data_IF_360888222767
#
_entry.id   IF_360888222767
#
_cell.length_a   1.000
_cell.length_b   1.000
_cell.length_c   1.000
_cell.angle_alpha   90.00
_cell.angle_beta   90.00
_cell.angle_gamma   90.00
#
_symmetry.space_group_name_H-M   'P 1'
#
loop_
_entity.id
_entity.type
_entity.pdbx_description
1 polymer ?
#
# COMPACT_ATOMS: atom_id res chain seq x y z
N UNK A 1 -26.98 -12.49 5.33
CA UNK A 1 -25.74 -11.34 4.09
C UNK A 1 -26.22 -11.52 2.81
N UNK A 2 -26.41 -10.28 2.12
CA UNK A 2 -26.33 -9.89 0.61
C UNK A 2 -25.53 -9.58 0.18
N UNK A 3 -25.70 -9.84 -1.23
CA UNK A 3 -24.62 -8.64 -2.22
C UNK A 3 -25.48 -8.26 -3.50
N UNK A 4 -24.90 -6.94 -3.62
CA UNK A 4 -25.72 -6.04 -4.54
C UNK A 4 -25.04 -6.27 -5.76
N UNK A 5 -25.99 -6.68 -6.98
CA UNK A 5 -25.19 -6.68 -8.04
C UNK A 5 -26.07 -6.15 -9.27
N UNK A 6 -26.32 -4.39 -8.69
CA UNK A 6 -26.17 -3.44 -9.42
C UNK A 6 -25.12 -2.83 -10.13
N UNK A 7 -24.89 -2.38 -11.45
CA UNK A 7 -24.06 -2.14 -11.73
C UNK A 7 -22.86 -0.85 -10.70
N UNK A 8 -23.85 -0.21 -10.31
CA UNK A 8 -23.21 1.23 -9.23
C UNK A 8 -23.04 0.57 -8.25
N UNK A 9 -23.13 -1.09 -7.69
CA UNK A 9 -23.02 -1.11 -6.66
C UNK A 9 -21.98 -2.65 -6.96
N UNK A 10 -21.99 -3.19 -7.69
CA UNK A 10 -21.62 -4.36 -8.28
C UNK A 10 -21.07 -5.25 -7.20
N UNK A 11 -21.08 -6.17 -6.41
CA UNK A 11 -20.46 -7.19 -5.50
C UNK A 11 -20.40 -6.10 -4.11
N UNK A 12 -21.18 -5.62 -3.66
CA UNK A 12 -21.07 -4.96 -2.35
C UNK A 12 -22.06 -5.49 -1.91
N UNK A 13 -21.16 -5.62 -0.17
CA UNK A 13 -22.46 -6.64 0.89
C UNK A 13 -22.76 -5.45 1.70
N UNK A 14 -24.00 -5.74 1.98
CA UNK A 14 -24.60 -5.34 3.00
C UNK A 14 -25.48 -6.30 4.03
N UNK A 15 -26.03 -5.73 4.93
CA UNK A 15 -27.18 -6.32 5.71
C UNK A 15 -28.33 -5.93 5.57
N UNK A 16 -29.31 -6.59 5.57
CA UNK A 16 -31.18 -6.90 5.31
C UNK A 16 -31.52 -7.14 6.17
N UNK A 17 -32.91 -6.49 6.46
CA UNK A 17 -34.33 -7.51 7.19
C UNK A 17 -34.16 -8.94 7.09
N UNK A 18 -33.68 -9.93 7.20
CA UNK A 18 -34.12 -11.31 7.42
C UNK A 18 -35.68 -11.53 7.01
N UNK A 19 -35.93 -10.80 7.43
CA UNK A 19 -37.88 -11.36 7.20
C UNK A 19 -38.09 -9.74 6.33
N UNK A 20 -37.57 -9.39 5.09
CA UNK A 20 -38.17 -7.95 4.51
C UNK A 20 -39.86 -8.14 4.26
N UNK A 21 -39.80 -9.66 3.52
CA UNK A 21 -41.77 -9.62 2.64
C UNK A 21 -42.63 -9.56 3.69
N UNK A 22 -41.68 -10.79 5.19
CA UNK A 22 -43.41 -10.25 6.19
C UNK A 22 -43.76 -9.06 6.76
N UNK A 23 -42.72 -8.14 7.61
CA UNK A 23 -42.57 -7.16 8.44
C UNK A 23 -42.65 -6.04 8.06
N UNK A 24 -42.80 -5.56 6.37
CA UNK A 24 -42.11 -4.23 5.78
C UNK A 24 -40.82 -3.79 6.58
N UNK A 25 -39.77 -4.48 6.69
CA UNK A 25 -38.45 -4.02 7.69
C UNK A 25 -37.68 -3.77 6.61
N UNK A 26 -37.76 -1.97 6.55
CA UNK A 26 -36.72 -1.27 5.60
C UNK A 26 -35.07 -1.45 6.04
N UNK A 27 -35.22 -2.06 7.22
CA UNK A 27 -33.22 -2.29 7.61
C UNK A 27 -32.74 -2.49 6.33
N UNK A 28 -31.43 -1.44 6.38
CA UNK A 28 -30.24 -1.37 5.53
C UNK A 28 -29.34 -1.22 6.09
N UNK A 29 -28.05 -1.61 5.78
CA UNK A 29 -26.48 -1.30 6.19
C UNK A 29 -25.40 -1.42 5.13
N UNK A 30 -24.78 -0.79 4.52
CA UNK A 30 -23.95 -1.34 4.03
C UNK A 30 -22.39 -1.44 4.93
N UNK A 31 -21.71 -2.88 4.41
CA UNK A 31 -20.78 -3.62 5.18
C UNK A 31 -19.42 -3.26 5.24
N UNK A 32 -19.28 -1.69 3.88
CA UNK A 32 -17.89 -1.22 3.85
C UNK A 32 -17.42 -0.97 5.07
N UNK A 33 -17.70 0.05 6.03
CA UNK A 33 -17.84 0.57 7.30
C UNK A 33 -17.15 -0.25 8.28
N UNK A 34 -17.36 -1.82 8.37
CA UNK A 34 -17.47 -2.61 9.76
C UNK A 34 -15.87 -2.76 9.40
N UNK A 35 -15.48 -1.98 10.48
CA UNK A 35 -13.71 -2.70 10.79
C UNK A 35 -13.42 -4.57 10.66
N UNK A 36 -12.11 -4.40 9.92
CA UNK A 36 -12.00 -6.07 9.72
C UNK A 36 -11.67 -6.78 11.25
N UNK A 37 -12.42 -7.63 11.44
CA UNK A 37 -12.27 -8.14 12.62
C UNK A 37 -10.87 -8.42 13.20
N UNK A 38 -10.50 -8.42 14.40
CA UNK A 38 -9.26 -8.60 14.89
C UNK A 38 -8.58 -9.56 14.45
N UNK A 39 -9.51 -11.14 14.32
CA UNK A 39 -8.73 -12.28 14.04
C UNK A 39 -8.20 -11.85 12.77
N UNK A 40 -9.23 -11.56 11.74
CA UNK A 40 -9.31 -11.32 10.09
C UNK A 40 -7.98 -10.32 9.99
N UNK A 41 -7.80 -9.50 10.85
CA UNK A 41 -6.97 -8.28 10.54
C UNK A 41 -5.16 -9.10 10.29
N UNK A 42 -5.51 -10.11 11.83
CA UNK A 42 -4.39 -10.73 11.89
C UNK A 42 -3.56 -11.46 10.84
N UNK A 43 -4.66 -12.48 10.79
CA UNK A 43 -4.84 -13.48 9.50
C UNK A 43 -4.61 -12.79 7.64
N UNK A 44 -5.33 -11.73 7.82
CA UNK A 44 -4.84 -10.79 6.40
C UNK A 44 -3.43 -10.25 6.64
N UNK A 45 -3.00 -9.62 7.55
CA UNK A 45 -1.32 -9.47 7.31
C UNK A 45 -0.58 -10.48 7.30
N UNK A 46 -1.03 -11.73 7.85
CA UNK A 46 0.01 -12.97 7.70
C UNK A 46 0.08 -13.41 5.86
N UNK A 47 -1.27 -13.86 5.57
CA UNK A 47 -1.89 -13.43 3.66
C UNK A 47 -0.58 -12.73 3.26
N UNK A 48 -0.61 -11.11 3.48
CA UNK A 48 0.12 -10.27 2.79
C UNK A 48 1.06 -10.44 2.65
N UNK A 49 2.07 -11.21 3.60
CA UNK A 49 3.31 -11.59 4.17
C UNK A 49 3.92 -12.58 2.73
N UNK A 50 3.10 -13.54 3.29
CA UNK A 50 3.32 -15.00 2.74
C UNK A 50 3.35 -14.26 1.20
N UNK A 51 2.19 -13.62 0.67
CA UNK A 51 2.45 -13.39 -0.76
C UNK A 51 3.67 -12.88 -1.21
N UNK A 52 3.98 -11.87 -0.51
CA UNK A 52 4.98 -10.97 -0.62
C UNK A 52 6.33 -11.85 -0.70
N UNK A 53 6.39 -13.04 -0.10
CA UNK A 53 7.57 -13.64 0.11
C UNK A 53 7.21 -14.64 -1.04
N UNK A 54 6.54 -14.85 -1.37
CA UNK A 54 6.33 -15.82 -2.96
C UNK A 54 7.17 -15.46 -3.59
N UNK A 55 5.80 -14.07 -4.20
CA UNK A 55 6.64 -13.02 -5.38
C UNK A 55 7.79 -13.17 -5.44
N UNK A 56 8.70 -12.48 -3.93
CA UNK A 56 9.58 -12.64 -4.35
C UNK A 56 11.02 -13.73 -4.94
N UNK A 57 10.26 -15.01 -4.02
CA UNK A 57 11.19 -16.37 -4.03
C UNK A 57 10.97 -16.84 -6.15
N UNK A 58 9.37 -16.53 -6.36
CA UNK A 58 9.27 -16.56 -7.86
C UNK A 58 10.03 -15.87 -8.40
N UNK A 59 10.66 -14.65 -8.59
CA UNK A 59 11.50 -13.41 -9.45
C UNK A 59 13.04 -13.94 -8.85
N UNK A 60 12.95 -14.19 -8.01
CA UNK A 60 14.67 -15.00 -7.49
C UNK A 60 15.10 -16.43 -8.56
N UNK A 61 13.67 -17.36 -8.51
CA UNK A 61 13.67 -18.73 -8.99
C UNK A 61 13.68 -18.79 -10.19
N UNK A 62 12.34 -17.57 -10.84
CA UNK A 62 12.65 -17.52 -11.95
C UNK A 62 14.41 -15.77 -13.09
N UNK A 63 14.73 -15.58 -11.88
CA UNK A 63 16.17 -14.82 -12.71
C UNK A 63 17.02 -16.15 -12.81
N UNK A 64 17.13 -16.82 -11.33
CA UNK A 64 18.19 -17.68 -11.39
C UNK A 64 18.09 -18.97 -12.91
N UNK A 65 16.68 -19.38 -13.04
CA UNK A 65 16.60 -19.95 -14.44
C UNK A 65 16.75 -19.28 -15.68
N UNK A 66 16.71 -17.85 -15.72
CA UNK A 66 17.20 -17.44 -16.73
C UNK A 66 18.44 -17.63 -16.93
N UNK A 67 19.43 -16.84 -16.09
CA UNK A 67 20.85 -16.94 -15.96
C UNK A 67 21.38 -18.35 -16.69
N UNK A 68 20.68 -19.52 -16.15
CA UNK A 68 21.00 -20.63 -16.55
C UNK A 68 20.94 -20.69 -17.60
N UNK A 69 19.46 -20.18 -18.14
CA UNK A 69 19.56 -20.68 -19.93
C UNK A 69 20.41 -19.92 -21.30
N UNK A 70 20.95 -18.70 -19.84
CA UNK A 70 21.45 -17.82 -21.03
C UNK A 70 22.91 -18.01 -20.81
N UNK A 71 23.77 -18.09 -19.30
CA UNK A 71 24.71 -18.93 -19.82
C UNK A 71 25.50 -19.79 -20.73
N UNK A 72 24.87 -20.68 -21.24
CA UNK A 72 25.24 -21.83 -22.18
C UNK A 72 25.12 -21.30 -23.65
N UNK A 73 23.55 -20.26 -23.99
CA UNK A 73 23.97 -19.58 -25.15
C UNK A 73 24.57 -18.93 -25.47
N UNK A 74 25.83 -17.67 -23.94
CA UNK A 74 26.43 -16.78 -24.73
C UNK A 74 28.01 -17.52 -25.05
N UNK A 75 28.09 -18.65 -24.94
CA UNK A 75 29.20 -19.15 -25.46
C UNK A 75 29.36 -19.47 -26.89
N UNK A 76 28.12 -19.08 -27.39
CA UNK A 76 28.01 -19.17 -28.93
C UNK A 76 27.61 -17.57 -29.56
N UNK A 77 28.87 -17.31 -30.14
CA UNK A 77 28.99 -16.07 -30.55
C UNK A 77 27.65 -15.71 -31.33
N UNK A 78 27.30 -16.45 -32.26
CA UNK A 78 26.18 -16.44 -33.13
C UNK A 78 24.66 -16.26 -32.73
N UNK A 79 24.64 -16.76 -31.54
CA UNK A 79 22.86 -16.97 -30.81
C UNK A 79 23.07 -15.61 -29.58
N UNK A 80 24.52 -15.10 -29.53
CA UNK A 80 24.14 -13.92 -28.54
C UNK A 80 23.31 -12.62 -29.05
N UNK A 81 23.71 -12.10 -30.82
CA UNK A 81 22.89 -11.82 -31.31
C UNK A 81 21.55 -11.62 -31.28
N UNK A 82 20.73 -12.55 -31.68
CA UNK A 82 19.69 -12.88 -31.48
C UNK A 82 19.43 -12.61 -29.81
N UNK A 83 19.29 -13.22 -28.90
CA UNK A 83 18.54 -13.09 -27.43
C UNK A 83 18.94 -11.79 -27.29
N UNK A 84 19.93 -10.79 -27.60
CA UNK A 84 19.92 -9.58 -26.79
C UNK A 84 18.39 -8.86 -27.63
N UNK A 85 18.45 -8.94 -29.43
CA UNK A 85 17.08 -8.46 -29.78
C UNK A 85 15.74 -8.96 -29.01
N UNK A 86 15.41 -10.50 -28.47
CA UNK A 86 14.36 -10.90 -28.24
C UNK A 86 14.73 -10.23 -26.52
N UNK A 87 15.24 -10.15 -25.59
CA UNK A 87 15.12 -9.14 -24.39
C UNK A 87 14.72 -7.85 -25.26
N UNK A 88 15.17 -6.86 -25.49
CA UNK A 88 15.28 -6.07 -25.82
C UNK A 88 13.31 -5.69 -26.45
N UNK A 89 12.63 -6.39 -26.99
CA UNK A 89 11.33 -6.88 -26.91
C UNK A 89 10.25 -7.05 -25.49
N UNK A 90 10.81 -7.93 -25.03
CA UNK A 90 9.97 -8.66 -23.68
C UNK A 90 10.42 -7.50 -22.80
N UNK A 91 11.33 -6.60 -22.32
CA UNK A 91 11.73 -5.27 -21.84
C UNK A 91 10.73 -4.69 -21.34
N UNK A 92 9.99 -4.52 -22.85
CA UNK A 92 9.25 -3.15 -22.54
C UNK A 92 7.74 -2.76 -21.78
N UNK A 93 7.68 -4.32 -21.92
CA UNK A 93 6.24 -4.47 -21.07
C UNK A 93 6.21 -4.77 -19.82
N UNK A 94 7.63 -4.95 -19.00
CA UNK A 94 8.06 -5.71 -17.50
C UNK A 94 8.27 -4.00 -17.06
N UNK A 95 9.00 -3.17 -17.93
CA UNK A 95 9.43 -1.58 -17.39
C UNK A 95 8.60 -0.85 -17.03
N UNK A 96 7.25 -1.05 -17.81
CA UNK A 96 6.00 -0.28 -17.47
C UNK A 96 4.99 -0.35 -16.03
N UNK A 97 4.93 -1.91 -15.72
CA UNK A 97 4.43 -2.31 -14.86
C UNK A 97 5.07 -2.13 -13.34
N UNK A 98 6.37 -2.31 -13.70
CA UNK A 98 7.64 -2.07 -12.37
C UNK A 98 7.21 -0.58 -12.29
N UNK A 99 7.59 0.76 -13.29
CA UNK A 99 7.27 2.20 -12.70
C UNK A 99 6.26 2.40 -12.14
N UNK A 100 5.23 1.87 -12.71
CA UNK A 100 3.26 1.99 -12.03
C UNK A 100 3.70 1.46 -10.53
N UNK A 101 4.12 0.25 -10.57
CA UNK A 101 4.24 -0.29 -8.97
C UNK A 101 4.90 1.10 -7.60
N UNK A 102 6.38 0.89 -8.38
CA UNK A 102 7.32 2.40 -7.85
C UNK A 102 6.51 3.67 -7.51
N UNK A 103 6.09 4.11 -8.45
CA UNK A 103 5.19 5.16 -8.40
C UNK A 103 3.93 5.18 -6.97
N UNK A 104 3.39 3.97 -6.86
CA UNK A 104 2.27 4.15 -5.90
C UNK A 104 2.89 3.71 -4.96
N UNK A 105 4.22 2.97 -4.36
CA UNK A 105 4.82 3.25 -3.54
C UNK A 105 5.48 4.19 -2.81
N UNK A 106 5.64 5.12 -3.87
CA UNK A 106 6.60 6.57 -3.60
C UNK A 106 5.71 7.67 -3.11
N UNK A 107 4.50 7.43 -3.74
CA UNK A 107 3.31 8.52 -3.20
C UNK A 107 3.04 7.98 -2.00
N UNK A 108 2.75 6.76 -1.67
CA UNK A 108 2.29 6.49 -0.51
C UNK A 108 3.02 6.62 1.02
N UNK A 109 4.58 6.26 0.57
CA UNK A 109 5.68 6.87 1.64
C UNK A 109 6.10 8.37 2.08
N UNK A 110 5.19 9.04 0.63
CA UNK A 110 5.56 10.90 0.81
C UNK A 110 4.54 11.13 2.00
N UNK A 111 3.21 10.65 2.16
CA UNK A 111 2.12 10.68 2.54
C UNK A 111 1.95 10.51 4.34
N UNK A 112 2.99 9.66 4.51
CA UNK A 112 3.05 9.02 5.41
C UNK A 112 4.15 10.04 6.33
N UNK A 113 5.70 10.69 5.31
CA UNK A 113 6.36 11.20 6.26
C UNK A 113 5.79 12.81 6.48
N UNK A 114 5.39 13.19 5.43
CA UNK A 114 4.49 14.61 5.32
C UNK A 114 3.81 14.74 6.93
N UNK A 115 3.17 13.63 7.26
CA UNK A 115 2.26 13.38 8.60
C UNK A 115 2.86 13.51 9.86
N UNK A 116 4.15 12.46 9.60
CA UNK A 116 4.99 12.63 10.77
C UNK A 116 5.82 13.69 11.12
N UNK A 117 6.15 14.75 10.43
CA UNK A 117 7.19 15.81 10.07
C UNK A 117 6.08 17.05 10.94
N UNK A 118 4.91 17.34 9.88
CA UNK A 118 4.25 18.10 10.68
C UNK A 118 3.71 18.09 12.38
N UNK A 119 3.41 16.79 12.89
CA UNK A 119 3.13 17.01 14.42
C UNK A 119 5.09 17.18 14.71
N UNK A 120 5.74 16.68 14.06
CA UNK A 120 7.18 17.61 14.96
C UNK A 120 7.67 18.83 14.63
N UNK A 121 7.02 19.60 14.10
CA UNK A 121 7.03 21.19 13.72
C UNK A 121 6.21 21.41 14.55
N UNK A 122 4.73 21.22 14.70
CA UNK A 122 4.13 21.51 16.02
C UNK A 122 4.57 21.39 17.81
N UNK A 123 4.86 20.46 17.54
CA UNK A 123 5.56 20.35 19.43
C UNK A 123 6.85 21.52 19.33
N UNK A 124 7.98 21.41 18.10
CA UNK A 124 8.84 22.54 18.30
C UNK A 124 7.89 23.89 18.84
N UNK A 125 7.16 24.13 17.93
CA UNK A 125 6.37 25.80 18.25
C UNK A 125 6.17 25.89 19.37
N UNK A 126 5.34 24.79 19.89
CA UNK A 126 4.73 24.72 21.23
C UNK A 126 5.61 25.13 22.53
N UNK A 127 6.78 24.42 22.19
CA UNK A 127 7.39 24.04 23.05
C UNK A 127 8.86 25.83 23.17
N UNK A 128 8.64 26.46 21.83
CA UNK A 128 9.05 27.56 21.72
C UNK A 128 8.09 28.84 22.38
N UNK A 129 6.82 28.53 22.18
CA UNK A 129 6.16 29.58 22.94
C UNK A 129 5.87 29.26 24.54
N UNK A 130 6.06 28.54 25.13
CA UNK A 130 6.33 27.90 26.32
C UNK A 130 7.59 28.79 26.89
N UNK A 131 8.48 28.31 26.22
CA UNK A 131 10.03 28.72 26.45
C UNK A 131 9.65 30.49 26.57
N UNK A 132 9.31 30.95 25.53
CA UNK A 132 9.50 32.23 25.63
C UNK A 132 8.44 33.25 26.08
N UNK A 133 6.81 32.73 26.60
CA UNK A 133 6.05 33.14 27.92
C UNK A 133 6.73 32.83 28.56
N UNK A 134 7.80 31.64 29.38
CA UNK A 134 8.41 31.74 30.88
C UNK A 134 9.30 32.78 30.77
N UNK A 135 10.42 33.42 29.98
CA UNK A 135 11.25 34.44 29.36
C UNK A 135 10.50 35.68 29.78
N UNK A 136 8.98 35.49 29.03
CA UNK A 136 8.36 36.87 29.82
C UNK A 136 8.29 37.00 30.91
N UNK A 137 7.57 36.52 31.12
CA UNK A 137 7.17 36.23 32.93
C UNK A 137 8.54 36.70 33.63
N UNK A 138 9.98 35.96 33.74
CA UNK A 138 10.59 36.16 34.38
C UNK A 138 10.90 38.19 34.40
N UNK A 139 11.04 37.97 32.98
CA UNK A 139 11.69 39.37 32.88
C UNK A 139 10.71 40.08 33.12
N UNK A 140 9.47 40.12 33.32
CA UNK A 140 8.23 40.98 34.14
C UNK A 140 8.62 41.21 35.35
N UNK A 141 8.41 40.47 35.89
CA UNK A 141 8.93 39.89 37.42
C UNK A 141 10.21 40.55 37.67
N UNK A 142 11.12 41.22 37.12
CA UNK A 142 12.31 41.65 37.50
C UNK A 142 12.35 43.14 36.93
N UNK A 143 10.84 44.10 36.53
CA UNK A 143 10.94 45.08 36.20
C UNK A 143 10.13 45.84 37.40
N UNK A 144 8.93 45.00 38.56
CA UNK A 144 8.18 45.35 39.30
C UNK A 144 9.96 45.37 41.06
#
# INVERSE_FOLDING_TARGET
MQTSWLDRNLGRRFWSCPHYEAMNCNFFLWRDKERVDERSRFILLKLVNMIKELEENYERVKMQYWYSLIIPSLNSPNKRKFLWMKVKEKGGDVKETCDLKQKKMKMKKKDEVCRCFGKFLCCLMICFVVIFVSFLIQVGRLKD
#
